data_IF_265248242561
#
_entry.id   IF_265248242561
#
_cell.length_a   1.000
_cell.length_b   1.000
_cell.length_c   1.000
_cell.angle_alpha   90.00
_cell.angle_beta   90.00
_cell.angle_gamma   90.00
#
_symmetry.space_group_name_H-M   'P 1'
#
loop_
_entity.id
_entity.type
_entity.pdbx_description
1 polymer ?
#
# COMPACT_ATOMS: atom_id res chain seq x y z
N UNK A 1 -21.05 -4.48 0.88
CA UNK A 1 -20.70 -5.22 1.60
C UNK A 1 -19.23 -5.97 1.09
N UNK A 2 -18.75 -6.45 2.34
CA UNK A 2 -16.89 -6.55 2.01
C UNK A 2 -17.55 -8.16 1.65
N UNK A 3 -16.70 -8.67 0.16
CA UNK A 3 -16.19 -9.78 0.14
C UNK A 3 -15.67 -10.89 0.86
N UNK A 4 -15.95 -12.10 0.23
CA UNK A 4 -15.71 -13.38 1.47
C UNK A 4 -14.39 -13.43 1.12
N UNK A 5 -13.43 -14.08 2.18
CA UNK A 5 -12.21 -14.10 2.02
C UNK A 5 -11.84 -15.16 1.57
N UNK A 6 -12.17 -16.29 0.96
CA UNK A 6 -11.98 -17.17 -0.10
C UNK A 6 -11.99 -16.29 -1.69
N UNK A 7 -12.93 -15.86 -1.73
CA UNK A 7 -13.08 -15.00 -3.09
C UNK A 7 -11.89 -14.05 -2.85
N UNK A 8 -11.64 -13.19 -2.29
CA UNK A 8 -10.44 -12.15 -1.93
C UNK A 8 -9.13 -13.12 -2.16
N UNK A 9 -9.23 -14.22 -1.69
CA UNK A 9 -7.57 -15.05 -1.84
C UNK A 9 -7.37 -15.33 -3.18
N UNK A 10 -8.76 -15.92 -3.76
CA UNK A 10 -9.10 -16.66 -5.74
C UNK A 10 -8.70 -15.19 -6.50
N UNK A 11 -9.17 -14.49 -6.13
CA UNK A 11 -8.92 -12.76 -6.94
C UNK A 11 -7.54 -12.64 -7.31
N UNK A 12 -6.77 -12.50 -6.11
CA UNK A 12 -5.49 -11.94 -5.60
C UNK A 12 -4.67 -13.48 -6.32
N UNK A 13 -4.61 -14.38 -5.80
CA UNK A 13 -3.97 -15.52 -6.34
C UNK A 13 -3.51 -15.36 -7.98
N UNK A 14 -5.43 -15.60 -8.66
CA UNK A 14 -5.44 -15.87 -9.96
C UNK A 14 -4.88 -14.34 -11.14
N UNK A 15 -5.22 -13.28 -10.46
CA UNK A 15 -4.51 -12.03 -11.04
C UNK A 15 -3.18 -12.42 -10.83
N UNK A 16 -2.49 -12.32 -10.07
CA UNK A 16 -1.22 -12.94 -9.71
C UNK A 16 -0.70 -13.61 -10.93
N UNK A 17 -1.52 -14.99 -10.74
CA UNK A 17 -0.71 -16.10 -11.94
C UNK A 17 -1.11 -15.59 -13.11
N UNK A 18 -2.55 -14.54 -13.65
CA UNK A 18 -2.45 -14.41 -15.02
C UNK A 18 -1.50 -13.17 -15.60
N UNK A 19 -0.90 -12.04 -14.86
CA UNK A 19 -0.28 -11.32 -15.13
C UNK A 19 1.24 -11.96 -14.72
N UNK A 20 1.49 -12.69 -14.30
CA UNK A 20 2.72 -13.81 -14.67
C UNK A 20 2.95 -14.31 -16.03
N UNK A 21 1.85 -14.84 -16.20
CA UNK A 21 1.43 -15.80 -17.44
C UNK A 21 1.43 -15.04 -18.61
N UNK A 22 0.98 -13.68 -18.71
CA UNK A 22 1.23 -12.76 -19.53
C UNK A 22 2.89 -12.28 -19.82
N UNK A 23 3.15 -11.36 -18.78
CA UNK A 23 4.66 -11.02 -18.50
C UNK A 23 5.40 -11.64 -18.69
N UNK A 24 5.84 -13.06 -18.40
CA UNK A 24 6.83 -14.07 -18.35
C UNK A 24 7.57 -13.53 -16.91
N UNK A 25 7.30 -12.90 -16.04
CA UNK A 25 7.85 -12.18 -14.78
C UNK A 25 7.10 -12.50 -13.46
N UNK A 26 7.64 -12.54 -12.79
CA UNK A 26 7.42 -12.71 -10.90
C UNK A 26 6.60 -11.21 -10.49
N UNK A 27 5.23 -11.62 -10.06
CA UNK A 27 4.76 -10.35 -9.59
C UNK A 27 4.34 -10.75 -8.30
N UNK A 28 5.83 -10.08 -7.55
CA UNK A 28 5.66 -9.82 -6.30
C UNK A 28 5.38 -8.76 -5.78
N UNK A 29 4.78 -7.46 -6.23
CA UNK A 29 4.28 -6.83 -4.97
C UNK A 29 2.67 -6.32 -5.05
N UNK A 30 1.92 -6.07 -4.16
CA UNK A 30 0.52 -5.24 -4.85
C UNK A 30 -0.14 -4.28 -4.23
N UNK A 31 -0.94 -3.68 -4.78
CA UNK A 31 -1.51 -2.22 -4.51
C UNK A 31 -3.39 -2.52 -4.58
N UNK A 32 -3.09 -2.10 -3.13
CA UNK A 32 -4.76 -2.34 -2.78
C UNK A 32 -5.86 -1.52 -3.78
N UNK A 33 -6.59 -1.55 -4.26
CA UNK A 33 -7.77 -1.09 -5.02
C UNK A 33 -8.54 -0.13 -4.06
N UNK A 34 -8.48 1.57 -4.27
CA UNK A 34 -8.81 2.15 -3.49
C UNK A 34 -7.81 2.72 -2.56
N UNK A 35 -7.73 1.54 -1.73
CA UNK A 35 -6.08 1.60 -0.84
C UNK A 35 -6.28 2.22 0.45
N UNK A 36 -7.73 2.66 0.70
CA UNK A 36 -8.39 4.10 2.00
C UNK A 36 -8.67 2.91 2.89
N UNK A 37 -8.83 3.14 4.55
CA UNK A 37 -8.70 2.06 5.71
C UNK A 37 -9.80 1.68 5.83
N UNK A 38 -10.95 2.12 4.88
CA UNK A 38 -12.27 1.11 4.31
C UNK A 38 -12.17 -0.21 3.28
N UNK A 39 -11.22 0.28 2.27
CA UNK A 39 -11.25 -0.84 1.29
C UNK A 39 -10.10 -1.41 1.84
N UNK A 40 -8.72 -1.51 2.82
CA UNK A 40 -8.06 -2.53 3.23
C UNK A 40 -7.69 -2.83 4.43
N UNK A 41 -7.51 -3.60 5.41
CA UNK A 41 -7.17 -3.69 6.82
C UNK A 41 -6.39 -5.48 6.54
N UNK A 42 -6.15 -5.33 8.46
CA UNK A 42 -5.18 -6.80 8.52
C UNK A 42 -5.23 -7.87 7.58
N UNK A 43 -7.10 -7.89 7.90
CA UNK A 43 -7.43 -9.41 6.92
C UNK A 43 -7.43 -9.40 5.63
N UNK A 44 -6.74 -8.24 4.78
CA UNK A 44 -6.16 -7.81 3.40
C UNK A 44 -4.93 -8.04 3.42
N UNK A 45 -4.37 -7.52 4.66
CA UNK A 45 -2.69 -7.40 4.48
C UNK A 45 -2.33 -9.28 4.71
N UNK A 46 -3.42 -9.83 5.30
CA UNK A 46 -2.81 -11.67 6.19
C UNK A 46 -2.64 -12.37 4.75
N UNK A 47 -3.63 -11.97 3.96
CA UNK A 47 -4.56 -12.42 2.61
C UNK A 47 -3.51 -12.06 1.76
N UNK A 48 -3.24 -11.21 1.71
CA UNK A 48 -1.88 -10.72 0.33
C UNK A 48 -0.69 -11.85 0.93
N UNK A 49 -0.15 -11.57 2.04
CA UNK A 49 0.74 -12.14 2.50
C UNK A 49 0.73 -14.42 2.32
N UNK A 50 -0.34 -14.42 2.35
CA UNK A 50 -0.43 -16.20 2.36
C UNK A 50 -0.69 -16.50 0.56
N UNK A 51 -0.80 -15.26 -0.06
CA UNK A 51 -1.03 -15.75 -1.68
C UNK A 51 0.29 -15.45 -1.98
N UNK A 52 1.18 -14.86 -1.30
CA UNK A 52 3.02 -15.06 -1.30
C UNK A 52 3.33 -13.60 -1.85
N UNK A 53 2.73 -12.70 -2.02
CA UNK A 53 2.98 -11.26 -2.28
C UNK A 53 4.66 -10.34 -1.57
N UNK A 54 5.48 -10.43 -1.72
CA UNK A 54 6.45 -9.82 -0.98
C UNK A 54 6.34 -8.59 -0.14
N UNK A 55 5.43 -7.32 -1.00
CA UNK A 55 4.91 -5.98 -0.45
C UNK A 55 3.87 -6.08 -1.01
N UNK A 56 2.67 -5.41 -0.09
CA UNK A 56 1.79 -4.59 -0.58
C UNK A 56 1.52 -2.97 0.16
N UNK A 57 0.65 -2.02 -0.88
CA UNK A 57 1.16 -0.91 -1.02
C UNK A 57 -0.60 -0.01 -0.57
N UNK A 58 -1.05 0.74 0.74
CA UNK A 58 -2.33 1.23 0.51
C UNK A 58 -2.18 2.87 -0.37
N UNK A 59 -3.13 3.57 0.18
CA UNK A 59 -3.24 4.99 -0.37
C UNK A 59 -3.46 5.45 1.39
N UNK A 60 -3.27 4.82 2.17
CA UNK A 60 -3.07 5.34 3.90
C UNK A 60 -1.96 6.78 3.72
N UNK A 61 -2.22 7.97 3.82
CA UNK A 61 -1.08 9.06 3.43
C UNK A 61 0.39 8.79 4.55
N UNK A 62 1.23 8.30 4.13
CA UNK A 62 2.66 8.51 4.83
C UNK A 62 3.77 8.52 3.65
N UNK A 63 4.60 8.36 4.59
CA UNK A 63 7.07 8.57 3.92
C UNK A 63 6.80 6.64 4.46
N UNK A 64 7.88 6.43 3.74
CA UNK A 64 8.25 5.16 4.94
C UNK A 64 9.01 5.44 6.03
N UNK A 65 8.77 4.74 7.23
CA UNK A 65 10.01 4.08 8.52
C UNK A 65 10.10 3.28 8.71
N UNK A 66 11.12 2.89 9.52
CA UNK A 66 11.79 1.52 9.85
C UNK A 66 10.60 0.73 10.36
N UNK A 67 9.55 1.55 11.03
CA UNK A 67 7.93 0.46 11.71
C UNK A 67 7.49 -0.34 10.86
N UNK A 68 7.44 0.05 9.17
CA UNK A 68 6.96 -0.65 8.65
C UNK A 68 7.44 -2.03 7.80
N UNK A 69 8.63 -1.95 8.33
CA UNK A 69 9.52 -3.58 8.40
C UNK A 69 8.74 -4.39 9.16
N UNK A 70 7.93 -4.17 9.69
CA UNK A 70 7.31 -5.08 10.42
C UNK A 70 5.81 -5.72 9.80
N UNK A 71 5.31 -4.65 8.44
CA UNK A 71 3.89 -5.02 8.14
C UNK A 71 4.31 -4.35 6.56
N UNK A 72 5.32 -4.78 5.97
CA UNK A 72 5.58 -5.01 4.39
C UNK A 72 4.09 -4.82 3.25
N UNK A 73 3.24 -5.64 4.24
CA UNK A 73 1.50 -5.67 3.31
C UNK A 73 0.31 -4.39 3.75
N UNK A 74 1.24 -3.65 4.41
CA UNK A 74 0.49 -2.45 4.49
C UNK A 74 1.57 -0.78 4.49
N UNK A 75 1.98 -0.81 3.11
CA UNK A 75 2.86 -0.02 2.92
C UNK A 75 2.35 1.47 2.33
N UNK A 76 2.67 3.09 2.91
CA UNK A 76 1.72 3.80 2.86
C UNK A 76 2.16 4.68 1.14
N UNK A 77 2.12 5.38 0.57
CA UNK A 77 1.87 5.53 -0.04
C UNK A 77 1.78 7.19 -0.27
N UNK A 78 2.84 7.71 -1.13
CA UNK A 78 2.34 9.33 -1.18
C UNK A 78 1.59 9.87 -2.49
N UNK A 79 0.59 10.73 -2.24
CA UNK A 79 -0.22 11.18 -3.59
C UNK A 79 0.71 11.88 -4.01
N UNK A 80 0.59 12.50 -5.01
CA UNK A 80 0.91 13.33 -6.53
C UNK A 80 -0.38 13.58 -7.28
N UNK A 81 -0.38 15.28 -7.21
CA UNK A 81 -1.56 15.63 -7.46
C UNK A 81 -1.16 16.19 -8.92
N UNK A 82 -1.88 16.67 -9.51
CA UNK A 82 -1.78 17.43 -11.32
C UNK A 82 -1.01 18.83 -11.04
N UNK A 83 -1.18 19.21 -10.45
CA UNK A 83 -0.57 20.86 -9.68
C UNK A 83 0.79 20.35 -8.49
N UNK A 84 1.37 19.60 -8.12
CA UNK A 84 2.48 19.51 -7.47
C UNK A 84 3.69 20.36 -8.76
N UNK A 85 4.09 21.38 -7.76
CA UNK A 85 5.69 21.77 -8.34
C UNK A 85 6.55 20.78 -8.06
N UNK A 86 7.60 20.95 -8.52
CA UNK A 86 9.08 20.43 -8.24
C UNK A 86 9.21 20.78 -6.71
N UNK A 87 9.01 21.38 -6.29
CA UNK A 87 8.97 22.35 -4.48
C UNK A 87 8.20 21.77 -3.48
N UNK A 88 6.89 21.02 -4.66
CA UNK A 88 5.70 20.78 -3.24
C UNK A 88 6.41 19.03 -3.43
N UNK A 89 6.51 19.08 -4.66
CA UNK A 89 6.88 16.98 -4.33
C UNK A 89 8.17 17.02 -3.58
N UNK A 90 9.22 17.98 -3.37
CA UNK A 90 10.26 17.79 -2.39
C UNK A 90 9.76 17.83 -1.39
N UNK A 91 8.92 18.54 -0.67
CA UNK A 91 8.30 18.80 0.44
C UNK A 91 7.82 17.45 0.96
N UNK A 92 6.93 16.70 -0.24
CA UNK A 92 6.21 15.46 0.52
C UNK A 92 6.93 14.12 0.68
N UNK A 93 8.52 14.17 -0.47
CA UNK A 93 9.28 12.67 -0.80
C UNK A 93 10.28 13.23 0.60
N UNK A 94 10.74 14.63 1.22
CA UNK A 94 11.60 14.75 2.73
C UNK A 94 10.49 14.45 3.67
N UNK A 95 9.47 14.13 3.70
CA UNK A 95 8.95 14.37 4.89
C UNK A 95 7.88 15.27 5.72
N UNK A 96 8.34 16.85 5.53
CA UNK A 96 7.42 17.51 5.39
C UNK A 96 6.20 18.02 5.07
N UNK A 97 5.53 17.23 4.43
CA UNK A 97 4.02 17.28 4.53
C UNK A 97 3.69 16.17 5.34
N UNK A 98 4.16 15.28 5.66
CA UNK A 98 3.65 14.04 6.87
C UNK A 98 4.10 14.56 8.46
N UNK A 99 4.88 15.52 8.66
CA UNK A 99 5.46 15.84 9.77
C UNK A 99 4.39 17.38 10.31
N UNK A 100 3.87 17.78 9.02
CA UNK A 100 2.56 19.14 9.14
C UNK A 100 1.06 18.30 9.70
N UNK A 101 1.04 17.25 8.76
CA UNK A 101 -0.42 16.63 8.32
C UNK A 101 -0.30 15.56 10.12
N UNK A 102 0.85 15.03 10.54
CA UNK A 102 0.98 14.47 12.05
C UNK A 102 0.97 15.49 13.10
N UNK A 103 1.30 16.70 12.41
CA UNK A 103 1.27 17.94 13.71
C UNK A 103 2.81 17.94 14.69
N UNK A 104 3.59 17.30 14.22
CA UNK A 104 4.74 17.00 14.64
C UNK A 104 4.43 15.49 15.40
N UNK A 105 4.05 15.18 15.69
CA UNK A 105 3.40 13.45 16.72
C UNK A 105 4.47 12.36 15.51
N UNK A 106 3.58 11.25 16.35
CA UNK A 106 3.60 10.44 15.44
C UNK A 106 3.07 10.40 13.67
N UNK A 107 4.23 10.23 13.05
CA UNK A 107 4.35 10.22 11.10
C UNK A 107 3.97 8.64 10.87
N UNK A 108 3.96 7.49 11.61
CA UNK A 108 3.43 6.26 10.87
C UNK A 108 2.49 6.14 10.65
N UNK A 109 2.36 5.65 9.58
CA UNK A 109 0.66 5.30 9.03
C UNK A 109 0.95 3.76 9.47
N UNK A 110 -0.30 3.15 10.55
CA UNK A 110 -0.11 1.70 10.51
C UNK A 110 -1.70 1.62 10.08
N UNK A 111 -1.88 -0.11 9.79
CA UNK A 111 -2.81 -0.66 9.30
C UNK A 111 -4.06 -0.76 10.86
#
# INVERSE_FOLDING_TARGET
AEAPADAVQWELAENRRFLQDITGQRVDHFAYPFGHERACGEREAQICRDVGFRTAVTTRAGTLFAQHAHDLHALPRLHLAGDDTASTLRCKVDGVYRAIHSRFGDPVARM
#
